data_IF_600014661706
#
_entry.id   IF_600014661706
#
_cell.length_a   1.000
_cell.length_b   1.000
_cell.length_c   1.000
_cell.angle_alpha   90.00
_cell.angle_beta   90.00
_cell.angle_gamma   90.00
#
_symmetry.space_group_name_H-M   'P 1'
#
loop_
_entity.id
_entity.type
_entity.pdbx_description
1 polymer ?
#
# COMPACT_ATOMS: atom_id res chain seq x y z
N UNK A 1 -9.83 -10.14 -9.86
CA UNK A 1 -8.25 -9.32 -10.57
C UNK A 1 -8.29 -7.69 -10.20
N UNK A 2 -7.02 -7.44 -9.53
CA UNK A 2 -6.52 -5.99 -9.00
C UNK A 2 -5.39 -5.24 -9.46
N UNK A 3 -5.52 -3.99 -9.08
CA UNK A 3 -4.51 -3.33 -9.12
C UNK A 3 -3.61 -3.26 -7.93
N UNK A 4 -2.03 -3.67 -8.21
CA UNK A 4 -1.13 -3.58 -7.21
C UNK A 4 0.19 -3.53 -7.17
N UNK A 5 0.59 -2.62 -6.67
CA UNK A 5 2.08 -1.92 -6.43
C UNK A 5 3.05 -2.72 -5.56
N UNK A 6 4.06 -3.22 -6.64
CA UNK A 6 5.05 -4.06 -6.50
C UNK A 6 4.67 -5.42 -6.62
N UNK A 7 3.80 -5.58 -7.04
CA UNK A 7 3.73 -7.02 -7.81
C UNK A 7 4.58 -7.78 -9.14
N UNK A 8 5.02 -7.16 -9.72
CA UNK A 8 5.75 -7.49 -11.02
C UNK A 8 7.01 -8.13 -10.26
N UNK A 9 7.56 -6.84 -9.12
CA UNK A 9 9.04 -7.95 -8.52
C UNK A 9 8.31 -9.05 -7.19
N UNK A 10 7.03 -9.51 -7.14
CA UNK A 10 7.14 -10.22 -6.18
C UNK A 10 7.57 -11.85 -6.53
N UNK A 11 7.67 -12.88 -5.68
CA UNK A 11 7.58 -14.18 -6.22
C UNK A 11 6.45 -14.69 -5.27
N UNK A 12 5.67 -14.12 -4.92
CA UNK A 12 4.54 -14.72 -3.78
C UNK A 12 3.20 -13.54 -3.92
N UNK A 13 2.31 -13.99 -4.21
CA UNK A 13 1.11 -12.87 -4.18
C UNK A 13 0.09 -13.65 -3.06
N UNK A 14 -0.44 -13.20 -1.94
CA UNK A 14 -1.24 -13.28 -1.13
C UNK A 14 -2.72 -12.67 -1.63
N UNK A 15 -3.66 -12.99 -2.04
CA UNK A 15 -5.17 -12.84 -2.40
C UNK A 15 -5.73 -12.86 -1.21
N UNK A 16 -6.78 -12.06 -0.92
CA UNK A 16 -8.15 -11.99 0.50
C UNK A 16 -8.82 -11.16 -0.26
N UNK A 17 -9.86 -11.59 0.75
CA UNK A 17 -11.41 -10.52 0.61
C UNK A 17 -10.93 -9.01 1.02
N UNK A 18 -11.84 -8.29 0.53
CA UNK A 18 -11.56 -6.51 0.40
C UNK A 18 -12.81 -5.84 1.62
N UNK A 19 -13.52 -6.92 1.73
CA UNK A 19 -15.01 -6.37 2.64
C UNK A 19 -15.40 -7.73 3.23
N UNK A 20 -16.47 -7.52 4.54
CA UNK A 20 -17.26 -8.29 4.88
C UNK A 20 -17.81 -8.83 4.01
N UNK A 21 -18.39 -10.47 4.34
CA UNK A 21 -18.98 -11.11 3.34
C UNK A 21 -19.97 -11.54 4.24
N UNK A 22 -21.26 -12.11 3.30
CA UNK A 22 -22.34 -12.91 4.17
C UNK A 22 -22.61 -14.18 2.99
N UNK A 23 -23.29 -15.05 3.00
CA UNK A 23 -23.48 -16.69 2.73
C UNK A 23 -23.96 -16.40 1.36
N UNK A 24 -24.66 -15.24 0.60
CA UNK A 24 -24.81 -15.50 -0.35
C UNK A 24 -23.25 -15.27 -1.18
N UNK A 25 -22.17 -14.67 -0.69
CA UNK A 25 -20.72 -14.22 -0.92
C UNK A 25 -19.81 -15.60 -0.68
N UNK A 26 -20.49 -16.63 -0.38
CA UNK A 26 -19.56 -18.06 0.13
C UNK A 26 -18.51 -18.56 -0.81
N UNK A 27 -19.20 -18.24 -2.17
CA UNK A 27 -18.14 -18.26 -3.41
C UNK A 27 -17.01 -17.68 -3.73
N UNK A 28 -16.79 -16.20 -3.29
CA UNK A 28 -15.85 -15.04 -3.30
C UNK A 28 -15.28 -14.92 -1.92
N UNK A 29 -15.06 -15.81 -0.73
CA UNK A 29 -14.99 -15.96 0.48
C UNK A 29 -13.57 -16.57 0.59
N UNK A 30 -12.72 -16.34 -0.18
CA UNK A 30 -11.59 -17.02 -0.56
C UNK A 30 -10.40 -16.22 -0.42
N UNK A 31 -9.20 -16.59 0.31
CA UNK A 31 -7.85 -16.15 0.46
C UNK A 31 -6.93 -17.23 0.64
N UNK A 32 -5.90 -16.92 -0.02
CA UNK A 32 -4.68 -18.04 -0.47
C UNK A 32 -3.50 -17.18 -1.03
N UNK A 33 -2.15 -17.93 -1.24
CA UNK A 33 -1.04 -17.82 -1.66
C UNK A 33 -1.14 -18.30 -2.79
N UNK A 34 -0.10 -17.41 -3.66
CA UNK A 34 0.20 -18.18 -5.17
C UNK A 34 1.22 -17.51 -5.89
N UNK A 35 2.09 -18.29 -6.31
CA UNK A 35 3.19 -18.00 -7.03
C UNK A 35 3.43 -16.70 -8.55
N UNK A 36 4.05 -16.04 -8.20
CA UNK A 36 3.90 -14.93 -9.50
C UNK A 36 4.33 -15.40 -10.57
N UNK A 37 4.60 -16.58 -10.80
CA UNK A 37 4.35 -17.69 -12.15
C UNK A 37 3.90 -18.74 -12.21
N UNK A 38 2.58 -18.71 -11.36
CA UNK A 38 1.39 -19.44 -11.78
C UNK A 38 0.82 -19.56 -13.17
N UNK A 39 0.42 -20.83 -13.49
CA UNK A 39 -0.29 -20.70 -14.72
C UNK A 39 -1.66 -20.28 -14.74
N UNK A 40 -2.04 -19.46 -15.77
CA UNK A 40 -3.15 -18.45 -15.66
C UNK A 40 -3.12 -17.32 -15.21
N UNK A 41 -2.20 -16.87 -14.00
CA UNK A 41 -1.61 -15.41 -13.54
C UNK A 41 -1.22 -14.66 -14.76
N UNK A 42 -2.15 -13.47 -14.76
CA UNK A 42 -1.33 -12.39 -15.72
C UNK A 42 -1.28 -11.29 -15.15
N UNK A 43 -0.37 -10.47 -15.54
CA UNK A 43 0.18 -9.14 -14.98
C UNK A 43 0.29 -8.39 -16.28
N UNK A 44 -1.19 -7.23 -16.09
CA UNK A 44 -1.65 -6.44 -17.25
C UNK A 44 -1.26 -4.68 -17.00
N UNK A 45 0.28 -3.79 -17.38
CA UNK A 45 0.40 -3.15 -17.03
C UNK A 45 1.12 -2.23 -18.67
N UNK A 46 0.81 -0.97 -17.77
CA UNK A 46 1.15 0.23 -19.25
C UNK A 46 2.67 0.76 -18.67
N UNK A 47 2.72 1.88 -19.26
CA UNK A 47 3.80 2.90 -18.27
C UNK A 47 3.90 2.64 -17.07
N UNK A 48 5.03 2.93 -16.82
CA UNK A 48 5.35 3.32 -15.24
C UNK A 48 5.58 4.21 -14.50
N UNK A 49 5.87 5.24 -13.67
CA UNK A 49 6.44 5.74 -13.20
C UNK A 49 8.26 6.01 -13.59
N UNK A 50 8.36 4.98 -13.15
CA UNK A 50 9.95 4.45 -13.09
C UNK A 50 10.59 3.83 -14.34
N UNK A 51 9.55 4.37 -15.39
CA UNK A 51 9.91 3.70 -16.73
C UNK A 51 11.00 4.49 -17.47
N UNK A 52 12.24 4.27 -17.62
CA UNK A 52 13.05 4.41 -18.67
C UNK A 52 13.16 4.83 -19.92
N UNK A 53 11.79 4.10 -20.62
CA UNK A 53 11.36 4.43 -22.25
C UNK A 53 11.96 5.53 -22.34
N UNK A 54 12.25 6.03 -23.96
CA UNK A 54 12.80 7.32 -24.07
C UNK A 54 11.14 7.64 -25.02
N UNK A 55 10.08 7.52 -24.44
CA UNK A 55 8.70 7.39 -25.26
C UNK A 55 8.52 9.24 -25.58
N UNK A 56 9.62 9.78 -24.58
CA UNK A 56 8.79 11.60 -24.16
C UNK A 56 10.12 12.19 -23.99
N UNK A 57 11.09 11.83 -24.66
CA UNK A 57 12.64 13.16 -24.85
C UNK A 57 13.16 12.15 -23.53
N UNK A 58 13.43 11.48 -22.41
CA UNK A 58 13.11 11.15 -21.60
C UNK A 58 13.11 11.78 -20.51
N UNK A 59 12.78 12.87 -20.45
CA UNK A 59 13.17 14.28 -19.68
C UNK A 59 11.65 14.10 -18.36
N UNK A 60 10.61 13.08 -18.10
CA UNK A 60 9.43 13.33 -17.82
C UNK A 60 9.83 12.28 -16.43
N UNK A 61 9.41 12.35 -15.48
CA UNK A 61 9.42 11.56 -13.97
C UNK A 61 10.88 11.21 -13.80
N UNK A 62 11.46 11.95 -14.64
CA UNK A 62 13.27 11.75 -13.73
C UNK A 62 13.86 11.44 -12.23
N UNK A 63 12.99 12.04 -11.02
CA UNK A 63 12.92 11.41 -10.10
C UNK A 63 12.54 10.29 -9.91
N UNK A 64 10.98 9.71 -10.52
CA UNK A 64 10.35 8.60 -10.26
C UNK A 64 11.47 7.41 -11.17
N UNK A 65 12.37 7.87 -11.93
CA UNK A 65 13.10 6.81 -12.61
C UNK A 65 13.68 5.74 -11.85
N UNK A 66 14.21 6.67 -11.10
CA UNK A 66 15.62 6.01 -9.80
C UNK A 66 14.62 5.21 -8.54
N UNK A 67 13.32 5.53 -8.31
CA UNK A 67 13.08 5.58 -6.90
C UNK A 67 11.25 5.19 -7.01
N UNK A 68 10.38 5.12 -8.49
CA UNK A 68 9.14 5.17 -8.41
C UNK A 68 8.82 3.41 -8.65
N UNK A 69 7.78 3.10 -7.84
CA UNK A 69 7.59 2.14 -7.53
C UNK A 69 6.84 1.30 -9.20
N UNK A 70 6.53 0.08 -9.16
CA UNK A 70 5.96 -0.82 -10.38
C UNK A 70 4.31 -1.19 -10.00
N UNK A 71 3.57 -0.66 -10.62
CA UNK A 71 2.05 -1.30 -10.35
C UNK A 71 1.35 -2.37 -11.75
N UNK A 72 0.72 -2.77 -11.21
CA UNK A 72 -0.10 -3.90 -12.51
C UNK A 72 -0.92 -4.25 -11.89
N UNK A 73 -2.36 -4.20 -12.97
CA UNK A 73 -3.63 -5.40 -12.73
C UNK A 73 -3.37 -6.88 -12.71
N UNK A 74 -3.55 -7.01 -11.90
CA UNK A 74 -3.38 -8.66 -11.53
C UNK A 74 -4.55 -9.82 -11.86
N UNK A 75 -4.82 -10.74 -12.90
CA UNK A 75 -5.75 -11.39 -13.81
C UNK A 75 -5.57 -12.69 -13.09
N UNK A 76 -6.26 -13.47 -12.34
CA UNK A 76 -6.18 -14.50 -12.44
C UNK A 76 -7.59 -15.70 -13.62
N UNK A 77 -6.66 -16.14 -14.11
CA UNK A 77 -7.89 -17.39 -15.10
C UNK A 77 -7.14 -18.51 -15.05
N UNK A 78 -8.21 -19.23 -14.46
CA UNK A 78 -8.10 -20.65 -13.93
C UNK A 78 -6.92 -21.52 -13.87
N UNK A 79 -6.50 -20.38 -12.28
CA UNK A 79 -5.49 -20.30 -11.61
C UNK A 79 -5.35 -22.02 -10.72
N UNK A 80 -4.70 -22.41 -10.43
CA UNK A 80 -5.30 -23.92 -9.83
C UNK A 80 -3.96 -23.58 -8.09
N UNK A 81 -4.82 -23.61 -7.23
CA UNK A 81 -4.15 -23.23 -5.85
C UNK A 81 -4.32 -24.47 -4.85
N UNK A 82 -3.35 -25.13 -4.68
CA UNK A 82 -3.17 -26.29 -3.75
C UNK A 82 -3.44 -25.74 -2.41
N UNK A 83 -4.23 -26.93 -2.02
CA UNK A 83 -5.27 -26.83 -0.31
C UNK A 83 -3.76 -26.21 0.74
N UNK A 84 -2.74 -26.76 0.70
CA UNK A 84 -1.77 -25.89 1.78
C UNK A 84 -1.69 -24.48 1.44
N UNK A 85 -2.13 -24.34 0.07
CA UNK A 85 -1.59 -22.59 0.06
C UNK A 85 -3.25 -21.79 0.41
N UNK A 86 -4.09 -22.37 0.93
CA UNK A 86 -5.42 -21.94 1.09
C UNK A 86 -5.58 -21.67 2.05
N UNK A 87 -5.80 -20.37 2.94
CA UNK A 87 -5.98 -19.89 4.16
C UNK A 87 -7.88 -19.22 4.46
N UNK A 88 -8.45 -19.43 3.41
CA UNK A 88 -10.07 -19.33 3.46
C UNK A 88 -10.52 -19.91 2.29
N UNK A 89 -11.89 -20.75 2.52
CA UNK A 89 -12.38 -21.48 0.94
C UNK A 89 -13.83 -21.54 1.20
N UNK A 90 -14.51 -20.34 1.39
CA UNK A 90 -16.11 -20.49 1.49
C UNK A 90 -16.06 -20.12 2.96
N UNK A 91 -15.26 -19.31 4.54
CA UNK A 91 -15.80 -19.16 5.13
C UNK A 91 -16.27 -17.93 5.70
N UNK A 92 -16.91 -17.50 4.98
CA UNK A 92 -17.77 -16.14 4.53
C UNK A 92 -17.57 -15.01 5.94
N UNK A 93 -17.85 -15.72 7.46
CA UNK A 93 -17.81 -14.92 8.26
C UNK A 93 -16.63 -14.76 9.55
N UNK A 94 -15.36 -15.38 8.58
CA UNK A 94 -13.97 -14.45 8.79
C UNK A 94 -13.57 -13.76 7.80
N UNK A 95 -14.52 -13.58 6.70
CA UNK A 95 -13.91 -12.19 5.69
C UNK A 95 -13.71 -11.17 6.54
N UNK A 96 -14.50 -10.53 7.05
CA UNK A 96 -14.41 -8.86 7.79
C UNK A 96 -13.09 -9.13 9.01
N UNK A 97 -12.96 -10.49 9.93
CA UNK A 97 -11.92 -9.94 10.65
C UNK A 97 -10.42 -10.42 9.65
N UNK A 98 -10.73 -11.06 9.23
CA UNK A 98 -9.56 -11.13 7.96
C UNK A 98 -8.88 -9.60 7.23
N UNK A 99 -9.59 -8.79 6.70
CA UNK A 99 -9.63 -7.72 6.30
C UNK A 99 -9.26 -6.99 7.46
N UNK A 100 -9.52 -6.63 8.27
CA UNK A 100 -9.25 -6.04 9.59
C UNK A 100 -8.35 -6.05 9.83
N UNK A 101 -7.72 -6.96 10.38
CA UNK A 101 -6.59 -7.36 10.77
C UNK A 101 -5.49 -6.94 9.89
N UNK A 102 -5.58 -7.30 8.60
CA UNK A 102 -4.69 -7.21 7.46
C UNK A 102 -4.82 -5.22 6.81
N UNK A 103 -5.64 -4.59 7.17
CA UNK A 103 -5.66 -3.23 6.85
C UNK A 103 -4.98 -2.38 8.32
N UNK A 104 -5.29 -3.17 9.94
CA UNK A 104 -4.21 -2.56 10.47
C UNK A 104 -3.44 -2.22 10.41
N UNK A 105 -2.47 -3.16 10.19
CA UNK A 105 -0.87 -3.46 9.85
C UNK A 105 -0.75 -2.69 9.01
N UNK A 106 -1.59 -2.76 7.68
CA UNK A 106 -1.14 -1.56 6.33
C UNK A 106 -1.29 -0.61 7.17
N UNK A 107 -2.51 -0.10 7.49
CA UNK A 107 -2.67 1.46 7.72
C UNK A 107 -1.17 1.92 8.90
N UNK A 108 -1.03 0.90 10.02
CA UNK A 108 -0.22 1.49 10.39
C UNK A 108 1.77 1.61 10.01
N UNK A 109 1.88 0.97 8.69
CA UNK A 109 3.00 0.92 8.02
C UNK A 109 2.99 2.29 6.84
N UNK A 110 1.93 2.59 7.10
CA UNK A 110 1.22 4.51 6.73
C UNK A 110 2.26 5.46 7.98
N UNK A 111 2.53 5.04 8.86
CA UNK A 111 3.29 5.85 10.00
C UNK A 111 5.05 5.58 9.20
N UNK A 112 5.19 4.98 8.73
CA UNK A 112 6.81 5.00 7.97
C UNK A 112 6.77 5.33 6.23
N UNK A 113 6.17 5.08 5.44
CA UNK A 113 5.89 5.20 3.73
C UNK A 113 5.29 6.62 3.80
N UNK A 114 4.27 6.93 4.18
CA UNK A 114 3.92 7.98 3.70
C UNK A 114 3.99 9.07 4.61
N UNK A 115 4.76 8.96 5.60
CA UNK A 115 5.77 10.19 6.28
C UNK A 115 6.53 10.48 5.42
N UNK A 116 7.43 9.23 4.69
CA UNK A 116 8.59 9.67 3.92
C UNK A 116 8.34 10.39 2.61
N UNK A 117 7.17 10.47 2.11
CA UNK A 117 6.58 10.83 1.12
C UNK A 117 5.73 12.29 1.28
N UNK A 118 5.76 12.19 2.38
CA UNK A 118 5.25 13.65 3.19
C UNK A 118 6.51 14.56 3.33
N UNK A 119 7.49 14.14 4.01
CA UNK A 119 9.11 14.83 3.67
C UNK A 119 9.33 15.47 2.46
N UNK A 120 8.82 15.08 1.36
CA UNK A 120 9.49 14.90 0.08
C UNK A 120 8.53 16.15 -0.62
N UNK A 121 6.51 15.70 -0.37
CA UNK A 121 6.28 16.61 -0.93
C UNK A 121 6.36 17.97 -0.03
N UNK A 122 6.47 18.10 1.18
CA UNK A 122 6.69 19.47 1.98
C UNK A 122 7.93 20.21 1.77
N UNK A 123 9.25 19.36 1.13
CA UNK A 123 10.28 20.00 0.37
C UNK A 123 10.03 20.48 -0.48
N UNK A 124 9.30 19.92 -1.44
CA UNK A 124 9.50 20.58 -2.64
C UNK A 124 7.95 21.94 -2.97
N UNK A 125 7.20 21.64 -1.61
CA UNK A 125 6.10 22.74 -1.55
C UNK A 125 6.86 23.64 -1.01
N UNK A 126 8.16 23.69 -0.15
CA UNK A 126 9.03 25.00 0.49
C UNK A 126 9.57 25.59 -0.69
N UNK A 127 10.20 25.09 -1.64
CA UNK A 127 11.11 24.80 -2.86
C UNK A 127 10.01 25.49 -3.73
N UNK A 128 9.16 25.22 -4.27
CA UNK A 128 7.94 26.01 -5.32
C UNK A 128 7.85 27.57 -4.51
N UNK A 129 7.86 27.20 -3.50
CA UNK A 129 7.75 29.03 -2.45
C UNK A 129 8.31 29.45 -2.63
N UNK A 130 9.48 29.30 -2.58
CA UNK A 130 10.87 30.15 -2.65
C UNK A 130 11.27 30.03 -3.85
N UNK A 131 10.98 29.48 -5.07
CA UNK A 131 10.76 29.65 -6.36
C UNK A 131 10.11 30.84 -6.84
N UNK A 132 8.72 30.95 -6.30
CA UNK A 132 7.72 32.11 -6.48
C UNK A 132 8.10 33.22 -6.03
N UNK A 133 9.02 33.66 -4.96
CA UNK A 133 9.10 34.77 -4.25
C UNK A 133 8.26 34.71 -3.12
N UNK A 134 7.57 34.04 -2.29
CA UNK A 134 6.32 34.43 -1.33
C UNK A 134 6.48 33.07 -0.28
N UNK A 135 8.04 32.78 0.00
CA UNK A 135 8.32 31.63 1.06
C UNK A 135 8.10 32.45 2.60
N UNK A 136 8.20 33.91 2.89
CA UNK A 136 7.92 35.09 3.68
C UNK A 136 6.44 35.18 3.67
N UNK A 137 5.22 34.44 3.25
CA UNK A 137 3.80 35.26 3.37
C UNK A 137 3.69 34.62 4.41
N UNK A 138 2.85 35.19 5.20
CA UNK A 138 2.06 34.10 6.48
C UNK A 138 1.43 33.07 5.78
N UNK A 139 0.03 33.42 4.81
CA UNK A 139 -0.54 32.40 4.14
C UNK A 139 0.30 31.05 4.17
N UNK A 140 1.39 31.18 3.45
CA UNK A 140 2.43 30.05 2.56
C UNK A 140 2.83 29.51 3.69
N UNK A 141 3.60 30.09 5.01
CA UNK A 141 4.16 29.67 6.18
C UNK A 141 3.32 28.81 6.95
N UNK A 142 1.84 29.30 6.90
CA UNK A 142 1.04 28.59 7.93
C UNK A 142 0.46 27.12 7.06
N UNK A 143 0.64 26.80 5.79
CA UNK A 143 0.47 25.69 4.83
C UNK A 143 1.13 24.60 5.52
N UNK A 144 2.67 25.54 5.24
CA UNK A 144 3.86 24.19 5.54
C UNK A 144 3.86 24.00 7.21
N UNK A 145 3.15 24.79 7.48
CA UNK A 145 3.56 24.41 9.50
C UNK A 145 2.36 23.08 9.04
N UNK A 146 1.19 23.43 9.03
CA UNK A 146 0.38 22.58 8.82
C UNK A 146 0.74 21.18 8.48
N UNK A 147 1.10 21.12 6.93
CA UNK A 147 1.52 19.82 6.68
C UNK A 147 2.87 19.10 7.76
N UNK A 148 3.64 20.12 7.85
CA UNK A 148 4.72 19.89 8.62
C UNK A 148 3.89 18.62 9.92
N UNK A 149 3.27 19.52 10.42
CA UNK A 149 2.15 18.86 11.57
C UNK A 149 1.69 17.91 11.81
N UNK A 150 1.09 17.66 10.60
CA UNK A 150 0.16 16.33 10.21
C UNK A 150 1.16 15.38 9.81
N UNK A 151 2.05 15.26 9.15
CA UNK A 151 3.46 14.27 8.52
C UNK A 151 4.41 13.86 10.26
N UNK A 152 3.92 14.92 11.30
CA UNK A 152 4.64 14.40 12.69
C UNK A 152 3.97 13.75 13.15
N UNK A 153 2.48 14.24 13.40
CA UNK A 153 1.46 13.32 14.19
C UNK A 153 1.62 11.46 13.35
N UNK A 154 1.51 11.91 12.25
CA UNK A 154 1.48 10.87 11.69
C UNK A 154 2.25 9.64 11.74
N UNK A 155 3.88 10.10 11.88
CA UNK A 155 5.13 9.62 12.36
C UNK A 155 4.47 9.37 13.92
N UNK A 156 4.40 9.77 14.63
CA UNK A 156 3.90 9.39 15.72
C UNK A 156 3.22 8.75 16.48
N UNK A 157 1.86 8.57 15.41
CA UNK A 157 0.76 8.06 15.60
C UNK A 157 1.66 6.33 15.06
N UNK A 158 1.93 6.50 14.41
CA UNK A 158 3.24 5.13 13.54
C UNK A 158 4.26 4.25 14.77
N UNK A 159 4.07 4.95 15.50
CA UNK A 159 5.35 4.86 16.67
C UNK A 159 5.12 4.00 17.69
N UNK A 160 3.43 4.82 18.41
CA UNK A 160 2.57 4.35 19.19
C UNK A 160 1.82 3.38 18.91
N UNK A 161 0.88 3.15 17.66
CA UNK A 161 0.78 1.78 17.79
C UNK A 161 1.68 0.65 17.80
N UNK A 162 2.86 0.86 17.57
CA UNK A 162 4.09 -0.21 17.49
C UNK A 162 4.30 -0.55 18.65
N UNK A 163 4.76 0.56 19.68
CA UNK A 163 4.77 0.44 20.83
C UNK A 163 3.79 -0.28 22.15
N UNK A 164 2.52 0.35 21.77
CA UNK A 164 1.41 -0.20 22.62
C UNK A 164 0.79 -1.31 21.95
N UNK A 165 0.86 -2.27 20.91
CA UNK A 165 0.66 -3.55 20.93
C UNK A 165 1.11 -4.77 21.90
N UNK A 166 0.37 -5.51 21.63
CA UNK A 166 0.31 -6.87 23.00
C UNK A 166 0.54 -8.19 21.52
N UNK A 167 1.03 -9.08 22.17
CA UNK A 167 0.96 -10.42 21.86
C UNK A 167 -0.29 -11.00 21.81
N UNK A 168 -0.87 -11.89 20.70
CA UNK A 168 -1.80 -12.64 20.37
C UNK A 168 -2.08 -13.77 21.04
N UNK A 169 -2.91 -14.69 21.45
CA UNK A 169 -3.17 -15.35 21.53
C UNK A 169 -1.96 -16.98 20.68
N UNK A 170 -2.11 -16.23 19.28
CA UNK A 170 -1.59 -17.46 18.45
C UNK A 170 -0.15 -16.79 18.45
N UNK A 171 0.67 -16.23 19.49
CA UNK A 171 2.08 -15.84 19.83
C UNK A 171 2.49 -14.93 18.75
N UNK A 172 1.55 -14.42 18.30
CA UNK A 172 1.94 -13.33 17.45
C UNK A 172 1.71 -11.79 17.93
N UNK A 173 2.95 -10.56 17.45
CA UNK A 173 1.99 -9.70 18.05
C UNK A 173 0.92 -8.74 17.19
N UNK A 174 -0.03 -8.19 17.83
CA UNK A 174 -0.69 -7.59 17.32
C UNK A 174 -0.65 -5.85 18.19
N UNK A 175 -0.57 -4.86 16.91
CA UNK A 175 -0.27 -3.91 16.87
C UNK A 175 -1.38 -2.84 17.58
N UNK A 176 -1.84 -1.52 18.83
CA UNK A 176 -2.82 -1.25 18.96
C UNK A 176 -3.70 -0.35 17.74
N UNK A 177 -4.29 -0.61 17.11
CA UNK A 177 -5.42 0.12 16.48
C UNK A 177 -5.98 1.42 16.71
N UNK A 178 -6.58 1.56 18.12
CA UNK A 178 -7.28 2.60 18.71
C UNK A 178 -6.55 4.02 18.77
#
# INVERSE_FOLDING_TARGET
KCHQTGSINSHWHIFMPTIAMGEADRDYAVSFACPTDAEGLYMIYGRQSCDTRKMEDGCIDVGNAKFGGQEALVVLDHVFIPNEYIFLNGEYEFAGMMVERFAGYHRQSYGGCKVGVGDVVIGAAALAAEYNGVEKASHIKDKLIEMTHLNETLYSCGIACSCEGCPTKAGNYQIDLL
#
